data_IF_158762858290
#
_entry.id   IF_158762858290
#
_cell.length_a   1.000
_cell.length_b   1.000
_cell.length_c   1.000
_cell.angle_alpha   90.00
_cell.angle_beta   90.00
_cell.angle_gamma   90.00
#
_symmetry.space_group_name_H-M   'P 1'
#
loop_
_entity.id
_entity.type
_entity.pdbx_description
1 polymer ?
#
# COMPACT_ATOMS: atom_id res chain seq x y z
N UNK A 1 2.17 8.35 -24.78
CA UNK A 1 1.55 7.35 -24.67
C UNK A 1 0.75 7.33 -23.82
N UNK A 2 -0.61 7.84 -24.03
CA UNK A 2 -2.17 8.08 -23.62
C UNK A 2 -2.71 6.84 -23.01
N UNK A 3 -2.67 7.21 -21.76
CA UNK A 3 -3.19 5.69 -20.85
C UNK A 3 -4.26 5.76 -21.77
N UNK A 4 -4.69 4.16 -21.42
CA UNK A 4 -6.12 4.08 -21.64
C UNK A 4 -7.48 3.58 -20.29
N UNK A 5 -7.80 4.53 -19.66
CA UNK A 5 -8.39 4.52 -19.07
C UNK A 5 -9.92 3.02 -18.69
N UNK A 6 -10.16 2.57 -20.45
CA UNK A 6 -11.01 1.70 -20.05
C UNK A 6 -10.56 0.76 -20.00
N UNK A 7 -9.66 -0.42 -19.38
CA UNK A 7 -9.07 -0.94 -19.30
C UNK A 7 -9.50 -1.63 -17.69
N UNK A 8 -10.20 -0.54 -17.23
CA UNK A 8 -10.57 -0.97 -15.54
C UNK A 8 -12.44 -0.81 -15.86
N UNK A 9 -13.12 -0.75 -16.61
CA UNK A 9 -14.03 -0.71 -16.72
C UNK A 9 -14.55 -2.33 -17.07
N UNK A 10 -15.60 -2.87 -16.58
CA UNK A 10 -16.62 -4.18 -17.16
C UNK A 10 -16.85 -3.83 -18.22
N UNK A 11 -17.50 -5.44 -18.75
CA UNK A 11 -18.38 -5.25 -20.35
C UNK A 11 -19.48 -4.44 -20.18
N UNK A 12 -20.55 -3.69 -18.84
CA UNK A 12 -21.83 -3.62 -18.90
C UNK A 12 -20.92 -2.07 -18.97
N UNK A 13 -19.88 -1.81 -18.52
CA UNK A 13 -19.23 -0.22 -18.48
C UNK A 13 -19.10 -0.27 -16.69
N UNK A 14 -19.37 -1.12 -15.99
CA UNK A 14 -18.76 -0.72 -14.64
C UNK A 14 -17.09 -0.69 -14.13
N UNK A 15 -17.24 -0.01 -13.32
CA UNK A 15 -16.12 0.57 -12.93
C UNK A 15 -15.36 -0.63 -11.48
N UNK A 16 -14.22 -0.75 -12.28
CA UNK A 16 -13.88 -1.75 -11.38
C UNK A 16 -12.34 -1.74 -10.75
N UNK A 17 -12.40 -0.58 -10.71
CA UNK A 17 -11.31 0.12 -9.39
C UNK A 17 -12.20 -0.41 -8.28
N UNK A 18 -10.90 -0.79 -7.07
CA UNK A 18 -11.10 -0.59 -6.02
C UNK A 18 -11.51 0.41 -5.44
N UNK A 19 -12.91 0.77 -4.62
CA UNK A 19 -13.86 1.19 -4.42
C UNK A 19 -13.05 2.36 -2.92
N UNK A 20 -12.95 3.46 -3.47
CA UNK A 20 -12.42 4.49 -2.12
C UNK A 20 -12.52 4.33 -0.82
N UNK A 21 -14.03 4.09 -0.51
CA UNK A 21 -14.26 3.65 0.94
C UNK A 21 -13.56 2.06 1.33
N UNK A 22 -13.34 1.08 0.39
CA UNK A 22 -12.80 -0.19 0.68
C UNK A 22 -11.51 0.32 0.98
N UNK A 23 -10.83 1.18 0.26
CA UNK A 23 -8.87 1.74 0.41
C UNK A 23 -8.88 2.05 2.03
N UNK A 24 -9.82 3.01 2.57
CA UNK A 24 -9.99 3.76 3.51
C UNK A 24 -9.81 2.27 4.61
N UNK A 25 -11.03 1.36 4.31
CA UNK A 25 -11.03 0.96 5.55
C UNK A 25 -10.08 -0.03 5.60
N UNK A 26 -9.10 -0.74 4.56
CA UNK A 26 -7.93 -1.28 4.61
C UNK A 26 -7.01 -0.69 5.28
N UNK A 27 -6.58 0.24 4.90
CA UNK A 27 -5.90 1.43 5.65
C UNK A 27 -6.14 1.80 7.09
N UNK A 28 -7.33 2.31 7.74
CA UNK A 28 -7.79 1.87 8.54
C UNK A 28 -7.69 1.14 9.64
N UNK A 29 -7.53 -0.28 9.29
CA UNK A 29 -7.55 -1.88 9.48
C UNK A 29 -5.88 -1.92 10.07
N UNK A 30 -5.35 -1.43 9.15
CA UNK A 30 -3.93 -1.43 9.04
C UNK A 30 -3.12 -0.75 10.04
N UNK A 31 -3.71 0.71 10.20
CA UNK A 31 -3.48 1.06 10.97
C UNK A 31 -3.65 0.60 12.72
N UNK A 32 -4.81 0.51 12.80
CA UNK A 32 -5.52 -0.27 14.13
C UNK A 32 -4.26 -0.94 14.66
N UNK A 33 -4.34 -2.71 13.29
CA UNK A 33 -3.31 -3.36 13.76
C UNK A 33 -1.94 -3.14 14.23
N UNK A 34 -1.21 -1.88 13.64
CA UNK A 34 -0.12 -1.53 13.78
C UNK A 34 0.01 -1.16 15.62
N UNK A 35 -1.32 -0.52 15.77
CA UNK A 35 -1.04 0.46 17.21
C UNK A 35 -1.54 -0.82 18.37
N UNK A 36 -2.79 -2.11 17.67
CA UNK A 36 -2.50 -3.11 18.53
C UNK A 36 -0.99 -3.93 19.02
N UNK A 37 -0.54 -3.29 17.96
CA UNK A 37 1.64 -4.86 18.15
C UNK A 37 2.21 -3.52 18.55
N UNK A 38 1.75 -2.53 19.02
CA UNK A 38 3.21 -1.42 19.36
C UNK A 38 3.87 -0.86 18.30
N UNK A 39 3.73 -0.67 16.77
CA UNK A 39 4.04 -0.66 16.17
C UNK A 39 3.60 1.19 15.48
N UNK A 40 4.40 2.10 15.61
CA UNK A 40 4.50 2.93 14.90
C UNK A 40 4.49 3.40 13.37
N UNK A 41 4.65 2.83 13.04
CA UNK A 41 4.11 3.02 11.10
C UNK A 41 4.59 1.42 10.73
N UNK A 42 4.31 1.37 9.18
CA UNK A 42 4.93 0.92 8.29
C UNK A 42 5.22 0.88 6.89
N UNK A 43 6.01 0.25 6.21
CA UNK A 43 6.25 0.90 4.95
C UNK A 43 6.52 -0.37 4.40
N UNK A 44 5.45 -0.42 3.23
CA UNK A 44 4.96 -1.88 2.39
C UNK A 44 5.20 -1.46 1.02
N UNK A 45 6.42 -2.27 0.56
CA UNK A 45 6.88 -2.47 -1.08
C UNK A 45 6.60 -3.45 -1.77
N UNK A 46 5.93 -4.29 -1.15
CA UNK A 46 5.36 -5.78 -1.92
C UNK A 46 4.37 -5.60 -2.90
N UNK A 47 4.39 -6.01 -4.50
CA UNK A 47 3.20 -5.06 -5.01
C UNK A 47 1.96 -6.09 -4.71
N UNK A 48 2.07 -6.81 -4.31
CA UNK A 48 0.46 -7.79 -3.79
C UNK A 48 -0.26 -6.60 -2.64
N UNK A 49 0.42 -6.41 -1.72
CA UNK A 49 -0.08 -5.75 -0.51
C UNK A 49 -0.31 -4.04 -0.88
N UNK A 50 0.80 -3.37 -1.87
CA UNK A 50 0.72 -2.18 -2.71
C UNK A 50 -1.13 -2.36 -3.31
N UNK A 51 -0.74 -3.17 -4.30
CA UNK A 51 -2.10 -2.98 -4.88
C UNK A 51 -3.61 -3.27 -3.81
N UNK A 52 -3.42 -4.18 -2.37
CA UNK A 52 -4.64 -4.44 -2.30
C UNK A 52 -4.45 -3.03 -0.63
N UNK A 53 -3.46 -2.06 -0.63
CA UNK A 53 -3.71 -0.97 0.17
C UNK A 53 -4.17 -0.22 -1.29
N UNK A 54 -3.86 0.17 -2.34
CA UNK A 54 -3.80 1.48 -3.07
C UNK A 54 -4.86 1.33 -3.88
N UNK A 55 -5.20 -0.17 -4.29
CA UNK A 55 -5.79 -0.46 -5.56
C UNK A 55 -4.99 -0.23 -6.87
N UNK A 56 -3.46 0.21 -7.20
CA UNK A 56 -3.10 0.77 -8.25
C UNK A 56 -1.73 -0.46 -8.37
N UNK A 57 -1.62 -0.94 -9.49
CA UNK A 57 -0.63 -1.75 -9.71
C UNK A 57 0.89 -1.07 -10.23
N UNK A 58 0.92 0.10 -9.59
CA UNK A 58 2.28 0.96 -9.90
C UNK A 58 3.39 1.00 -8.88
N UNK A 59 4.57 -0.10 -9.20
CA UNK A 59 5.73 -0.02 -8.45
C UNK A 59 6.16 1.37 -7.47
N UNK A 60 6.02 0.88 -6.61
CA UNK A 60 6.47 1.66 -5.30
C UNK A 60 6.58 1.59 -3.55
N UNK A 61 6.32 2.79 -2.73
CA UNK A 61 6.03 2.41 -1.52
C UNK A 61 4.76 2.48 -0.97
N UNK A 62 4.68 2.26 0.36
CA UNK A 62 2.97 2.75 0.85
C UNK A 62 3.84 3.17 2.51
N UNK A 63 3.90 4.20 3.00
CA UNK A 63 3.58 4.46 4.43
C UNK A 63 2.54 4.40 5.16
N UNK A 64 2.52 3.76 6.32
CA UNK A 64 1.04 4.12 6.72
C UNK A 64 1.36 4.15 7.97
N UNK A 65 0.62 4.97 8.96
CA UNK A 65 0.93 5.42 10.41
C UNK A 65 -0.10 4.57 11.34
N UNK A 66 0.61 4.20 12.60
CA UNK A 66 -0.32 3.93 13.36
C UNK A 66 -1.56 4.33 13.81
N UNK A 67 -2.84 4.16 14.23
CA UNK A 67 -4.22 5.16 14.65
C UNK A 67 -3.42 6.18 15.70
N UNK A 68 -3.80 7.05 15.51
CA UNK A 68 -3.85 8.10 16.15
C UNK A 68 -2.59 8.85 16.61
N UNK A 69 -1.58 8.60 15.65
CA UNK A 69 -0.04 9.49 14.99
C UNK A 69 0.18 10.03 14.42
N UNK A 70 1.07 11.26 14.25
CA UNK A 70 1.11 11.95 13.34
C UNK A 70 1.69 11.79 12.38
N UNK A 71 1.69 10.31 12.19
CA UNK A 71 2.70 10.19 10.74
C UNK A 71 1.49 10.31 9.87
N UNK A 72 2.43 11.24 8.53
CA UNK A 72 1.26 10.91 7.56
C UNK A 72 1.32 10.06 6.65
N UNK A 73 0.42 9.79 6.28
CA UNK A 73 -0.07 8.19 4.74
C UNK A 73 0.21 9.03 3.83
N UNK A 74 1.06 8.40 3.08
CA UNK A 74 1.87 8.44 1.57
C UNK A 74 2.23 6.95 0.64
N UNK A 75 1.90 7.29 -0.49
CA UNK A 75 1.66 6.49 -1.51
C UNK A 75 2.60 6.98 -2.77
N UNK A 76 3.94 6.27 -2.74
CA UNK A 76 5.51 6.86 -3.41
C UNK A 76 4.82 5.65 -4.40
N UNK A 77 5.29 6.63 -5.63
CA UNK A 77 4.89 5.89 -7.23
C UNK A 77 6.41 6.49 -7.59
N UNK A 78 7.02 5.16 -8.33
CA UNK A 78 8.10 5.13 -9.10
C UNK A 78 7.46 5.55 -10.66
N UNK A 79 6.95 5.15 -10.88
CA UNK A 79 6.40 5.66 -12.70
C UNK A 79 5.39 5.98 -12.32
N UNK A 80 4.39 6.33 -13.70
CA UNK A 80 3.40 6.23 -14.39
C UNK A 80 2.22 7.20 -12.86
N UNK A 81 2.55 8.46 -12.50
CA UNK A 81 1.80 8.94 -11.10
C UNK A 81 0.52 9.17 -11.80
N UNK A 82 -0.12 9.48 -12.56
CA UNK A 82 -1.18 9.64 -13.14
C UNK A 82 -2.17 8.80 -13.15
N UNK A 83 -1.69 7.45 -13.80
CA UNK A 83 -2.07 5.91 -13.36
C UNK A 83 -2.66 5.76 -12.22
N UNK A 84 -1.64 5.86 -11.06
CA UNK A 84 -2.02 5.54 -9.93
C UNK A 84 -2.35 5.89 -9.19
N UNK A 85 -2.49 7.41 -9.84
CA UNK A 85 -3.96 8.65 -8.92
C UNK A 85 -4.92 7.87 -9.39
N UNK A 86 -5.67 8.14 -10.72
CA UNK A 86 -6.26 7.07 -11.32
C UNK A 86 -7.14 5.70 -10.63
N UNK A 87 -6.11 4.92 -10.91
CA UNK A 87 -6.25 3.73 -9.89
C UNK A 87 -6.79 3.74 -8.23
N UNK A 88 -6.09 5.13 -7.79
CA UNK A 88 -6.38 4.79 -6.52
C UNK A 88 -8.09 5.70 -5.92
N UNK A 89 -8.82 5.97 -7.31
CA UNK A 89 -9.76 6.16 -7.18
C UNK A 89 -9.62 8.21 -7.43
N UNK A 90 -8.53 8.30 -8.19
CA UNK A 90 -8.83 9.72 -9.13
C UNK A 90 -8.44 10.49 -7.59
N UNK A 91 -9.47 11.95 -8.06
CA UNK A 91 -9.25 12.99 -6.72
C UNK A 91 -9.61 12.87 -5.98
N UNK A 92 -10.75 11.56 -5.35
CA UNK A 92 -10.89 11.25 -4.35
C UNK A 92 -9.98 10.00 -3.59
N UNK A 93 -8.64 10.34 -3.84
CA UNK A 93 -7.76 9.00 -3.19
C UNK A 93 -7.50 9.94 -1.90
N UNK A 94 -7.96 8.25 -1.34
CA UNK A 94 -7.65 8.78 0.62
C UNK A 94 -6.41 9.05 1.00
N UNK A 95 -4.81 9.24 0.54
CA UNK A 95 -3.69 9.71 0.81
C UNK A 95 -3.02 10.36 -0.44
N UNK A 96 -2.32 11.37 -0.27
CA UNK A 96 -0.89 12.36 -1.26
C UNK A 96 -0.18 10.55 -2.18
N UNK A 97 -0.77 11.05 -3.47
CA UNK A 97 0.22 9.81 -4.14
C UNK A 97 1.30 10.72 -4.68
N UNK A 98 2.69 10.23 -4.27
CA UNK A 98 3.72 11.69 -5.05
C UNK A 98 4.67 10.63 -5.87
N UNK A 99 5.78 11.48 -6.52
CA UNK A 99 6.77 10.26 -6.87
C UNK A 99 7.69 10.02 -5.99
N UNK A 100 7.91 8.82 -6.11
CA UNK A 100 8.84 8.18 -4.94
C UNK A 100 10.57 8.71 -4.78
N UNK A 101 10.66 9.31 -3.43
CA UNK A 101 12.24 9.63 -3.30
C UNK A 101 13.49 8.75 -3.70
N UNK A 102 13.99 9.71 -4.17
CA UNK A 102 15.21 8.98 -4.00
C UNK A 102 16.43 7.81 -3.15
N UNK A 103 16.19 6.89 -3.20
CA UNK A 103 16.80 5.99 -2.28
C UNK A 103 17.85 6.35 -1.02
N UNK A 104 18.71 7.27 -1.27
CA UNK A 104 19.65 8.04 -0.69
C UNK A 104 19.00 9.11 0.30
N UNK A 105 17.26 9.58 -0.16
CA UNK A 105 16.46 10.41 0.33
C UNK A 105 15.38 9.67 0.95
N UNK A 106 15.83 8.27 1.61
CA UNK A 106 14.38 8.06 2.15
C UNK A 106 14.23 7.74 3.39
N UNK A 107 15.40 8.35 4.61
CA UNK A 107 14.95 8.51 5.72
C UNK A 107 14.82 9.73 6.33
N UNK A 108 15.54 11.21 5.02
CA UNK A 108 14.70 12.22 5.11
C UNK A 108 13.51 12.32 4.63
N UNK A 109 12.83 11.68 3.66
CA UNK A 109 11.90 11.90 3.34
C UNK A 109 10.80 11.28 4.56
N UNK A 110 10.86 9.98 5.18
CA UNK A 110 10.33 9.52 6.28
C UNK A 110 10.02 10.57 7.19
N UNK A 111 11.08 11.32 7.72
CA UNK A 111 11.38 12.33 9.05
C UNK A 111 10.11 13.36 8.18
N UNK A 112 10.27 14.10 7.14
CA UNK A 112 9.11 14.80 6.82
C UNK A 112 7.81 14.66 6.93
N UNK A 113 7.61 13.28 6.97
CA UNK A 113 6.37 12.52 7.05
C UNK A 113 5.89 12.21 8.75
N UNK A 114 6.65 12.53 9.57
CA UNK A 114 6.53 12.47 11.04
C UNK A 114 7.29 10.87 11.68
N UNK A 115 7.58 10.50 10.49
CA UNK A 115 8.68 8.90 10.72
C UNK A 115 9.68 9.42 11.67
N UNK A 116 10.15 8.56 13.06
CA UNK A 116 11.33 9.28 14.15
C UNK A 116 11.72 7.84 14.33
N UNK A 117 10.99 6.79 13.98
CA UNK A 117 11.55 5.20 14.19
C UNK A 117 11.59 4.52 12.74
N UNK A 118 12.02 3.40 12.98
CA UNK A 118 12.21 2.60 11.79
C UNK A 118 10.60 2.10 11.56
N UNK A 119 10.00 2.28 10.16
CA UNK A 119 9.11 1.68 9.68
C UNK A 119 9.21 -0.25 10.02
N UNK A 120 8.29 -0.81 10.39
CA UNK A 120 7.74 -2.45 10.32
C UNK A 120 7.68 -2.36 8.57
N UNK A 121 8.06 -3.62 8.28
CA UNK A 121 8.28 -4.21 7.10
C UNK A 121 8.22 -5.48 6.54
N UNK A 122 7.72 -5.99 5.68
CA UNK A 122 7.12 -7.01 5.18
C UNK A 122 8.64 -8.22 5.29
N UNK A 123 9.19 -8.51 6.30
CA UNK A 123 10.08 -9.12 5.55
C UNK A 123 10.76 -10.57 5.47
N UNK A 124 8.99 -11.21 5.80
CA UNK A 124 8.84 -12.62 5.15
C UNK A 124 8.24 -12.95 3.64
N UNK A 125 8.20 -11.57 3.12
CA UNK A 125 8.24 -11.24 1.50
C UNK A 125 8.90 -10.56 0.34
N UNK A 126 10.70 -10.60 1.45
CA UNK A 126 11.56 -9.61 0.93
C UNK A 126 12.37 -10.39 0.55
N UNK A 127 13.05 -10.38 -0.49
CA UNK A 127 14.39 -11.36 -1.11
C UNK A 127 15.58 -11.13 0.03
N UNK A 128 16.24 -11.79 0.65
CA UNK A 128 17.46 -11.44 1.96
C UNK A 128 18.30 -10.20 1.34
N UNK A 129 18.45 -9.77 0.29
CA UNK A 129 19.90 -8.76 -0.06
C UNK A 129 18.99 -7.42 0.09
N UNK A 130 17.00 -7.41 0.07
CA UNK A 130 16.62 -6.03 -0.34
C UNK A 130 16.39 -5.85 1.49
N UNK A 131 15.95 -7.00 2.12
CA UNK A 131 16.20 -7.23 3.88
C UNK A 131 17.55 -6.26 3.96
N UNK A 132 18.41 -7.20 4.05
CA UNK A 132 19.68 -5.83 4.29
C UNK A 132 20.11 -4.82 3.58
N UNK A 133 19.28 -4.77 2.51
CA UNK A 133 19.54 -3.02 1.95
C UNK A 133 18.37 -1.81 2.93
N UNK A 134 17.57 -2.36 3.19
CA UNK A 134 16.74 -1.88 3.73
C UNK A 134 17.04 -2.00 5.33
N UNK A 135 17.55 -2.71 5.69
CA UNK A 135 18.15 -2.74 7.69
C UNK A 135 18.92 -1.80 7.48
N UNK A 136 20.09 -1.36 6.71
CA UNK A 136 21.35 -0.29 6.69
C UNK A 136 21.03 0.57 6.17
N UNK A 137 19.78 0.88 5.32
CA UNK A 137 19.26 2.52 4.68
C UNK A 137 18.41 3.32 5.97
N UNK A 138 17.95 2.55 6.63
CA UNK A 138 16.77 2.67 7.72
C UNK A 138 18.04 2.80 9.42
N UNK A 139 18.81 2.46 9.20
CA UNK A 139 19.55 1.78 10.60
C UNK A 139 19.67 2.73 11.22
N UNK A 140 19.70 4.16 10.93
CA UNK A 140 19.46 5.83 12.00
C UNK A 140 18.08 5.73 12.60
N UNK A 141 17.25 4.92 11.96
CA UNK A 141 15.98 5.11 13.11
C UNK A 141 15.45 4.10 13.82
N UNK A 142 16.60 3.02 13.72
CA UNK A 142 16.36 1.80 14.87
C UNK A 142 16.40 0.46 14.10
N UNK A 143 16.28 -0.74 14.69
CA UNK A 143 15.80 -1.81 14.02
C UNK A 143 14.63 -1.97 13.08
N UNK A 144 14.36 -2.28 11.52
CA UNK A 144 13.24 -2.86 11.61
C UNK A 144 12.58 -3.98 11.91
N UNK A 145 11.37 -4.42 12.31
CA UNK A 145 10.64 -4.94 12.40
C UNK A 145 9.69 -5.43 11.53
N UNK A 146 9.19 -7.42 12.14
CA UNK A 146 8.61 -7.68 10.81
C UNK A 146 7.29 -7.78 10.98
N UNK A 147 6.30 -7.00 9.61
CA UNK A 147 4.84 -7.27 10.15
C UNK A 147 4.08 -7.87 9.04
N UNK A 148 4.98 -9.12 8.46
CA UNK A 148 4.33 -10.25 7.29
C UNK A 148 3.33 -10.78 8.08
N UNK A 149 3.37 -11.39 9.51
CA UNK A 149 2.16 -11.43 9.77
C UNK A 149 0.73 -11.05 10.12
N UNK A 150 0.65 -9.28 10.40
CA UNK A 150 -0.01 -8.96 10.58
C UNK A 150 -0.34 -8.92 9.02
N UNK A 151 0.06 -8.57 8.35
CA UNK A 151 -0.50 -8.28 6.52
C UNK A 151 -1.31 -9.46 6.34
N UNK A 152 -0.82 -10.88 6.75
CA UNK A 152 -1.26 -11.74 6.25
C UNK A 152 -2.94 -11.51 7.29
N UNK A 153 -2.87 -11.88 8.46
CA UNK A 153 -4.16 -11.62 9.05
C UNK A 153 -5.15 -10.61 8.71
N UNK A 154 -4.68 -9.54 8.32
CA UNK A 154 -6.06 -8.13 7.89
C UNK A 154 -6.33 -9.18 6.44
N UNK A 155 -5.72 -9.61 5.94
CA UNK A 155 -6.16 -10.26 4.22
C UNK A 155 -6.88 -11.41 4.04
N UNK A 156 -6.62 -12.40 5.70
CA UNK A 156 -7.22 -13.69 6.23
C UNK A 156 -9.00 -13.70 5.70
N UNK A 157 -9.68 -12.72 6.02
CA UNK A 157 -11.14 -12.16 5.84
C UNK A 157 -11.42 -11.48 4.86
N UNK A 158 -12.04 -11.49 3.88
CA UNK A 158 -12.01 -10.90 2.73
C UNK A 158 -13.45 -10.39 2.87
N UNK A 159 -13.26 -8.67 2.22
CA UNK A 159 -14.58 -7.89 2.72
C UNK A 159 -15.52 -8.41 1.62
N UNK A 160 -16.85 -7.29 1.39
CA UNK A 160 -17.78 -7.98 0.41
C UNK A 160 -17.72 -7.78 -1.18
N UNK A 161 -16.62 -6.33 -1.04
CA UNK A 161 -16.18 -6.55 -2.40
C UNK A 161 -15.22 -7.32 -2.51
N UNK A 162 -14.57 -7.74 -2.22
CA UNK A 162 -13.56 -9.07 -2.97
C UNK A 162 -14.01 -10.31 -2.99
N UNK A 163 -15.55 -10.72 -1.95
CA UNK A 163 -16.11 -11.56 -2.37
C UNK A 163 -16.92 -11.45 -3.87
N UNK A 164 -17.04 -10.41 -4.30
CA UNK A 164 -17.72 -10.03 -5.20
C UNK A 164 -16.96 -10.38 -6.47
N UNK A 165 -15.59 -9.39 -6.59
CA UNK A 165 -14.34 -9.70 -7.79
C UNK A 165 -14.61 -10.84 -7.68
N UNK A 166 -14.26 -12.24 -6.43
CA UNK A 166 -14.04 -13.65 -6.75
C UNK A 166 -15.06 -14.50 -7.46
N UNK A 167 -16.30 -13.88 -7.51
CA UNK A 167 -17.05 -14.12 -7.85
C UNK A 167 -17.44 -14.14 -9.42
N UNK A 168 -16.98 -13.07 -9.73
CA UNK A 168 -17.21 -12.02 -10.92
C UNK A 168 -15.99 -13.02 -11.84
N UNK A 169 -14.56 -13.30 -11.74
CA UNK A 169 -13.63 -14.16 -11.89
C UNK A 169 -13.82 -16.05 -12.01
N UNK A 170 -14.86 -16.44 -11.22
CA UNK A 170 -15.57 -17.42 -11.01
C UNK A 170 -16.26 -17.32 -12.45
N UNK A 171 -17.25 -16.32 -12.24
CA UNK A 171 -17.68 -16.31 -13.82
C UNK A 171 -17.20 -16.39 -15.40
N UNK A 172 -16.29 -15.52 -15.58
CA UNK A 172 -15.55 -14.92 -16.47
C UNK A 172 -14.83 -16.26 -17.14
N UNK A 173 -14.06 -17.42 -15.89
CA UNK A 173 -13.47 -18.33 -16.52
C UNK A 173 -14.52 -19.58 -16.65
N UNK A 174 -15.75 -19.88 -16.71
CA UNK A 174 -16.70 -20.52 -16.91
C UNK A 174 -16.86 -20.70 -18.58
N UNK A 175 -17.03 -19.58 -18.85
CA UNK A 175 -16.73 -18.97 -20.25
C UNK A 175 -15.86 -19.30 -21.27
#
# INVERSE_FOLDING_TARGET
MTWDAERLTGPDGEDWRVPVSELEERRNRMASALTEQGLESALIDDPVELYWLTGGRQNGMMLIGAEGSDIQHTHWVRKSLERAQYESGGDDAPDPIVAQPKTRLLTEALHSLGVNSAPAMLAGKMPHERWQFFSRRLSSLGEIQDSTYLMYGLRETKSAWELEMHRESGRINRE
#
